data_IF_224106299105
#
_entry.id   IF_224106299105
#
_cell.length_a   1.000
_cell.length_b   1.000
_cell.length_c   1.000
_cell.angle_alpha   90.00
_cell.angle_beta   90.00
_cell.angle_gamma   90.00
#
_symmetry.space_group_name_H-M   'P 1'
#
loop_
_entity.id
_entity.type
_entity.pdbx_description
1 polymer ?
#
# COMPACT_ATOMS: atom_id res chain seq x y z
N UNK A 1 29.18 -18.02 3.62
CA UNK A 1 29.17 -16.84 3.64
C UNK A 1 27.87 -16.64 3.23
N UNK A 2 26.61 -17.01 4.51
CA UNK A 2 25.02 -16.60 4.46
C UNK A 2 24.85 -15.67 4.43
N UNK A 3 24.27 -14.95 2.78
CA UNK A 3 23.90 -13.96 2.74
C UNK A 3 22.57 -13.47 3.26
N UNK A 4 22.48 -12.88 4.30
CA UNK A 4 21.12 -11.63 4.75
C UNK A 4 20.61 -11.31 4.11
N UNK A 5 18.97 -11.72 3.80
CA UNK A 5 17.76 -11.11 3.38
C UNK A 5 17.47 -9.99 3.38
N UNK A 6 16.88 -9.06 2.38
CA UNK A 6 16.62 -7.51 3.07
C UNK A 6 15.21 -7.40 4.01
N UNK A 7 15.12 -8.72 4.24
CA UNK A 7 13.71 -8.72 5.59
C UNK A 7 15.06 -9.06 6.76
N UNK A 8 15.80 -9.91 7.09
CA UNK A 8 17.35 -9.89 8.03
C UNK A 8 17.57 -8.85 8.57
N UNK A 9 17.96 -7.45 8.10
CA UNK A 9 18.45 -5.57 8.69
C UNK A 9 17.40 -5.67 9.05
N UNK A 10 16.37 -5.60 8.64
CA UNK A 10 15.12 -4.61 9.39
C UNK A 10 14.09 -5.09 10.98
N UNK A 11 14.43 -6.45 11.29
CA UNK A 11 14.42 -7.30 12.52
C UNK A 11 15.10 -7.58 13.29
N UNK A 12 16.20 -7.07 13.38
CA UNK A 12 17.72 -8.01 14.36
C UNK A 12 17.17 -6.64 16.08
N UNK A 13 16.51 -6.77 16.76
CA UNK A 13 16.17 -6.54 17.73
C UNK A 13 14.61 -6.57 18.57
N UNK A 14 14.09 -7.39 19.34
CA UNK A 14 13.25 -6.89 20.03
C UNK A 14 12.15 -8.44 19.85
N UNK A 15 12.16 -9.40 20.66
CA UNK A 15 11.47 -10.58 21.10
C UNK A 15 11.89 -10.33 22.91
N UNK A 16 10.43 -9.60 23.25
CA UNK A 16 10.91 -9.37 24.71
C UNK A 16 9.59 -9.53 25.17
N UNK A 17 9.52 -10.74 26.03
CA UNK A 17 7.84 -11.30 27.11
C UNK A 17 7.85 -9.95 27.73
N UNK A 18 6.59 -9.94 27.86
CA UNK A 18 5.92 -8.88 28.74
C UNK A 18 5.57 -9.81 30.01
N UNK A 19 6.35 -9.07 30.79
CA UNK A 19 6.19 -9.51 32.12
C UNK A 19 6.32 -7.61 32.52
N UNK A 20 5.36 -7.71 33.60
CA UNK A 20 4.83 -6.46 33.99
C UNK A 20 5.71 -5.68 34.61
N UNK A 21 6.19 -4.56 34.21
CA UNK A 21 6.90 -3.74 34.87
C UNK A 21 6.53 -2.07 34.83
N UNK A 22 5.95 -1.26 35.54
CA UNK A 22 5.44 0.22 35.44
C UNK A 22 6.24 0.85 35.24
N UNK A 23 7.13 0.88 33.81
CA UNK A 23 7.65 1.57 33.12
C UNK A 23 6.89 2.61 32.26
N UNK A 24 7.49 3.78 32.20
CA UNK A 24 6.59 4.67 31.59
C UNK A 24 6.19 4.49 29.95
N UNK A 25 5.25 4.13 30.29
CA UNK A 25 4.57 3.43 28.62
C UNK A 25 4.51 4.92 27.82
N UNK A 26 5.94 4.63 26.58
CA UNK A 26 5.62 5.79 25.70
C UNK A 26 4.20 5.98 24.99
N UNK A 27 3.57 6.93 25.50
CA UNK A 27 2.03 6.81 24.63
C UNK A 27 2.55 6.85 23.27
N UNK A 28 2.05 6.08 21.78
CA UNK A 28 2.58 6.35 20.37
C UNK A 28 1.67 8.14 20.38
N UNK A 29 2.93 8.71 19.44
CA UNK A 29 1.87 10.24 19.07
C UNK A 29 2.31 9.96 17.48
N UNK A 30 1.67 10.49 17.08
CA UNK A 30 1.27 10.72 15.91
C UNK A 30 1.81 12.41 15.63
N UNK A 31 2.70 12.30 14.26
CA UNK A 31 2.99 13.73 13.45
C UNK A 31 3.20 13.88 12.45
N UNK A 32 2.90 15.53 12.01
CA UNK A 32 3.31 15.48 10.19
C UNK A 32 4.60 15.72 9.92
N UNK A 33 4.70 15.00 9.13
CA UNK A 33 6.48 15.05 8.88
C UNK A 33 6.79 15.71 7.01
N UNK A 34 5.82 15.78 6.61
CA UNK A 34 5.72 16.40 5.08
C UNK A 34 4.18 16.84 4.56
N UNK A 35 4.48 17.81 3.85
CA UNK A 35 3.19 18.30 3.55
C UNK A 35 2.75 19.77 4.49
N UNK A 36 1.96 20.66 3.92
CA UNK A 36 1.35 21.78 4.60
C UNK A 36 0.31 21.91 4.32
N UNK A 37 -0.90 20.75 4.05
CA UNK A 37 -2.56 21.08 4.30
C UNK A 37 -2.89 21.22 2.90
N UNK A 38 -2.18 21.92 2.09
CA UNK A 38 -2.71 22.50 0.97
C UNK A 38 -2.17 21.77 -0.15
N UNK A 39 -3.08 21.42 -1.29
CA UNK A 39 -2.87 20.64 -2.39
C UNK A 39 -2.01 21.09 -3.37
N UNK A 40 -0.73 20.96 -3.58
CA UNK A 40 0.14 21.76 -4.56
C UNK A 40 1.61 20.54 -5.21
N UNK A 41 2.51 21.27 -5.91
CA UNK A 41 3.38 20.10 -6.27
C UNK A 41 4.79 21.09 -5.76
N UNK A 42 5.38 20.29 -4.46
CA UNK A 42 6.74 20.24 -4.11
C UNK A 42 7.77 20.88 -5.23
N UNK A 43 9.16 21.51 -5.04
CA UNK A 43 10.21 21.94 -5.67
C UNK A 43 11.15 20.80 -5.20
N UNK A 44 11.54 20.51 -6.32
CA UNK A 44 12.83 19.72 -5.79
C UNK A 44 13.65 20.43 -4.97
N UNK A 45 14.03 19.34 -3.84
CA UNK A 45 15.10 19.92 -3.02
C UNK A 45 14.41 20.76 -1.77
N UNK A 46 12.68 20.98 -2.11
CA UNK A 46 12.21 21.90 -1.08
C UNK A 46 12.23 21.13 0.52
N UNK A 47 12.10 22.23 1.32
CA UNK A 47 11.66 21.50 2.93
C UNK A 47 10.38 20.85 3.10
N UNK A 48 10.60 19.83 3.64
CA UNK A 48 9.36 18.98 3.83
C UNK A 48 8.13 19.33 4.64
N UNK A 49 8.32 20.53 5.49
CA UNK A 49 7.27 21.52 6.51
C UNK A 49 6.88 22.35 5.42
N UNK A 50 7.15 23.03 4.50
CA UNK A 50 7.09 23.84 3.53
C UNK A 50 6.25 23.47 2.34
N UNK A 51 6.68 22.77 1.88
CA UNK A 51 6.27 22.13 0.67
C UNK A 51 5.20 21.70 0.72
N UNK A 52 4.32 21.70 -0.11
CA UNK A 52 2.65 21.44 -0.85
C UNK A 52 2.83 19.84 -1.39
N UNK A 53 2.47 18.70 -1.01
CA UNK A 53 2.19 17.52 -1.85
C UNK A 53 0.81 17.28 -2.22
N UNK A 54 0.73 16.60 -2.98
CA UNK A 54 -0.69 16.38 -3.90
C UNK A 54 -1.34 14.65 -3.52
N UNK A 55 -2.14 14.48 -2.64
CA UNK A 55 -3.24 13.30 -2.70
C UNK A 55 -1.91 12.05 -2.06
N UNK A 56 -1.12 12.04 -1.10
CA UNK A 56 -0.34 10.53 -1.17
C UNK A 56 -0.87 9.42 -1.11
N UNK A 57 -0.63 8.61 -1.38
CA UNK A 57 -0.73 7.20 -1.30
C UNK A 57 -0.09 6.20 -1.15
N UNK A 58 0.53 5.26 -1.84
CA UNK A 58 1.52 4.24 -1.13
C UNK A 58 2.36 5.03 -0.73
N UNK A 59 2.84 4.88 0.68
CA UNK A 59 3.62 5.18 1.14
C UNK A 59 4.84 3.88 1.26
N UNK A 60 6.05 4.07 0.92
CA UNK A 60 6.98 3.13 1.64
C UNK A 60 7.86 3.81 2.24
N UNK A 61 9.31 3.27 3.22
CA UNK A 61 10.41 3.43 3.21
C UNK A 61 11.73 2.43 2.34
N UNK A 62 12.24 3.45 1.82
CA UNK A 62 13.24 2.51 1.02
C UNK A 62 14.34 1.78 1.46
N UNK A 63 15.74 1.29 0.37
CA UNK A 63 16.67 0.26 1.02
C UNK A 63 17.22 1.26 1.39
N UNK A 64 17.23 2.69 0.93
CA UNK A 64 18.17 3.95 1.59
C UNK A 64 17.76 4.23 2.86
N UNK A 65 16.80 3.70 3.41
CA UNK A 65 16.69 4.64 4.61
C UNK A 65 14.97 5.46 4.61
N UNK A 66 15.45 6.22 3.68
CA UNK A 66 14.20 7.29 3.21
C UNK A 66 12.86 6.98 2.98
N UNK A 67 11.65 8.06 3.15
CA UNK A 67 10.35 7.43 2.77
C UNK A 67 9.85 7.74 1.49
N UNK A 68 9.37 7.13 0.55
CA UNK A 68 8.86 7.19 -0.63
C UNK A 68 7.51 7.55 -0.60
N UNK A 69 6.68 7.91 -1.60
CA UNK A 69 5.41 8.14 -1.94
C UNK A 69 4.97 8.23 -3.05
N UNK A 70 3.86 7.55 -3.68
CA UNK A 70 3.06 8.09 -4.99
C UNK A 70 2.46 9.27 -4.61
N UNK A 71 2.75 10.27 -5.06
CA UNK A 71 2.05 11.73 -5.15
C UNK A 71 1.47 11.73 -5.90
N UNK A 72 -0.15 11.19 -5.99
CA UNK A 72 -0.82 10.42 -6.89
C UNK A 72 -1.69 12.12 -7.12
N UNK A 73 -1.66 13.03 -6.75
CA UNK A 73 -2.41 14.01 -7.18
C UNK A 73 -1.61 15.11 -8.44
N UNK A 74 0.24 14.62 -8.20
CA UNK A 74 0.79 15.93 -8.98
C UNK A 74 1.67 14.92 -9.99
N UNK A 75 1.12 13.51 -10.12
CA UNK A 75 1.37 12.08 -10.89
C UNK A 75 3.27 12.04 -10.75
N UNK A 76 3.19 12.24 -9.61
CA UNK A 76 5.03 11.96 -9.25
C UNK A 76 5.05 10.86 -8.71
N UNK A 77 5.99 10.56 -8.22
CA UNK A 77 7.18 9.92 -7.10
C UNK A 77 8.36 10.84 -6.44
N UNK A 78 7.39 10.68 -4.84
CA UNK A 78 8.35 11.57 -4.23
C UNK A 78 9.08 10.89 -3.05
N UNK A 79 10.35 11.73 -3.03
CA UNK A 79 11.39 10.68 -1.66
C UNK A 79 11.67 12.05 -0.63
N UNK A 80 11.06 11.60 0.72
CA UNK A 80 11.76 12.56 1.60
C UNK A 80 13.35 11.73 2.62
N UNK A 81 13.84 12.66 2.54
CA UNK A 81 15.31 12.69 3.52
C UNK A 81 14.79 12.65 4.66
N UNK A 82 14.68 11.39 5.54
CA UNK A 82 14.11 11.78 7.00
C UNK A 82 15.32 12.55 7.58
N UNK A 83 16.67 12.51 7.23
CA UNK A 83 17.50 13.52 8.02
C UNK A 83 17.56 14.42 7.61
N UNK A 84 17.99 14.89 6.19
CA UNK A 84 17.58 16.26 5.95
C UNK A 84 16.03 17.34 5.86
N UNK A 85 15.17 16.28 5.98
CA UNK A 85 13.87 16.91 5.86
C UNK A 85 13.54 17.63 4.74
N UNK A 86 13.99 16.73 3.44
CA UNK A 86 14.40 17.45 2.08
C UNK A 86 13.37 16.32 1.53
N UNK A 87 12.70 17.01 0.37
CA UNK A 87 11.81 16.52 -1.07
C UNK A 87 12.61 16.33 -2.05
N UNK A 88 12.74 15.16 -2.64
CA UNK A 88 13.06 14.96 -3.83
C UNK A 88 12.12 14.29 -4.46
N UNK A 89 12.23 14.58 -6.03
CA UNK A 89 11.16 14.05 -7.15
C UNK A 89 11.92 13.01 -7.86
N UNK A 90 11.40 11.75 -7.54
CA UNK A 90 12.07 10.53 -7.93
C UNK A 90 11.78 10.43 -9.47
N UNK A 91 10.68 10.40 -9.62
CA UNK A 91 9.89 10.40 -11.25
C UNK A 91 8.46 10.60 -11.73
N UNK A 92 8.30 11.24 -12.42
CA UNK A 92 7.30 11.98 -13.26
C UNK A 92 7.75 13.69 -13.05
N UNK A 93 7.38 14.14 -14.56
CA UNK A 93 7.26 15.36 -14.48
C UNK A 93 6.30 16.51 -13.93
N UNK A 94 5.15 15.61 -14.06
CA UNK A 94 3.91 16.15 -13.29
C UNK A 94 3.17 16.39 -14.33
N UNK A 95 3.38 16.16 -15.26
CA UNK A 95 2.46 15.98 -16.58
C UNK A 95 1.68 14.28 -16.63
N UNK A 96 0.09 14.27 -17.02
CA UNK A 96 -0.44 13.07 -16.91
C UNK A 96 -0.13 12.14 -18.57
N UNK A 97 0.61 11.03 -18.20
CA UNK A 97 0.80 10.49 -19.12
C UNK A 97 1.22 9.24 -19.23
N UNK A 98 1.63 8.50 -20.04
CA UNK A 98 2.51 6.99 -20.19
C UNK A 98 4.07 7.15 -21.06
N UNK A 99 4.67 8.37 -21.00
CA UNK A 99 5.78 8.43 -21.78
C UNK A 99 7.33 8.48 -21.11
N UNK A 100 8.32 8.04 -21.88
CA UNK A 100 9.52 8.35 -21.25
C UNK A 100 10.12 7.01 -20.86
N UNK A 101 9.68 5.85 -21.40
CA UNK A 101 10.57 4.83 -20.97
C UNK A 101 11.85 4.67 -22.02
N UNK A 102 12.98 4.22 -21.04
CA UNK A 102 14.54 4.37 -21.68
C UNK A 102 15.13 5.45 -21.06
N UNK A 103 14.08 6.63 -20.80
CA UNK A 103 14.91 7.52 -20.44
C UNK A 103 14.76 7.89 -18.91
N UNK A 104 15.37 9.12 -18.47
CA UNK A 104 15.26 9.48 -17.13
C UNK A 104 14.19 9.40 -16.41
N UNK A 105 13.89 8.94 -15.01
CA UNK A 105 12.53 8.91 -14.27
C UNK A 105 12.21 10.15 -14.16
N UNK A 106 12.94 11.55 -13.84
CA UNK A 106 12.38 12.24 -13.44
C UNK A 106 11.65 13.37 -14.44
N UNK A 107 11.49 13.20 -15.78
CA UNK A 107 11.34 13.74 -16.63
C UNK A 107 10.14 12.44 -17.33
N UNK A 108 9.67 11.60 -16.92
CA UNK A 108 8.87 10.79 -17.79
C UNK A 108 7.56 11.22 -16.85
N UNK A 109 6.84 10.97 -17.61
CA UNK A 109 4.83 11.23 -17.74
C UNK A 109 4.82 10.17 -16.58
N UNK A 110 4.10 10.19 -15.78
CA UNK A 110 3.30 9.35 -14.92
C UNK A 110 2.02 9.45 -15.26
N UNK A 111 1.11 8.48 -14.58
CA UNK A 111 -0.46 8.53 -14.30
C UNK A 111 -1.17 8.13 -13.45
N UNK A 112 -1.76 8.98 -12.15
CA UNK A 112 -1.95 8.33 -11.32
C UNK A 112 -1.23 7.61 -10.38
N UNK A 113 0.33 7.68 -10.27
CA UNK A 113 0.70 6.60 -9.20
C UNK A 113 0.13 6.39 -8.26
N UNK A 114 0.49 4.97 -7.86
CA UNK A 114 -0.86 4.76 -7.04
C UNK A 114 0.09 3.83 -5.90
N UNK A 115 0.83 2.72 -5.90
CA UNK A 115 1.56 1.95 -5.08
C UNK A 115 3.19 2.26 -5.55
N UNK A 116 4.20 2.16 -4.51
CA UNK A 116 6.01 2.46 -4.76
C UNK A 116 6.24 1.18 -3.79
N UNK A 117 7.02 0.10 -4.79
CA UNK A 117 7.70 -0.83 -3.55
C UNK A 117 9.23 -1.12 -4.32
N UNK A 118 9.79 -1.89 -3.66
CA UNK A 118 11.39 -2.31 -3.85
C UNK A 118 11.54 -3.45 -4.32
N UNK A 119 12.22 -3.75 -4.91
CA UNK A 119 13.06 -5.12 -5.43
C UNK A 119 14.34 -5.35 -4.42
N UNK A 120 14.37 -6.58 -4.63
CA UNK A 120 15.84 -7.13 -3.62
C UNK A 120 17.12 -6.28 -4.11
N UNK A 121 16.90 -5.99 -5.13
CA UNK A 121 18.71 -5.04 -5.84
C UNK A 121 18.62 -3.48 -5.79
N UNK A 122 17.03 -2.87 -5.21
CA UNK A 122 17.16 -1.65 -5.09
C UNK A 122 16.02 -1.06 -5.58
N UNK A 123 15.87 -1.13 -7.33
CA UNK A 123 14.74 -1.17 -8.28
C UNK A 123 13.90 -0.39 -7.40
N UNK A 124 12.94 0.43 -7.52
CA UNK A 124 12.07 1.24 -7.72
C UNK A 124 10.82 0.24 -8.58
N UNK A 125 9.66 -0.21 -7.85
CA UNK A 125 8.56 -0.81 -8.73
C UNK A 125 7.28 0.41 -8.21
N UNK A 126 6.74 0.64 -9.61
CA UNK A 126 5.35 1.78 -9.32
C UNK A 126 4.00 1.04 -10.46
N UNK A 127 3.19 1.52 -9.64
CA UNK A 127 1.89 0.81 -10.00
C UNK A 127 1.33 2.60 -10.54
N UNK A 128 0.80 2.55 -12.01
CA UNK A 128 0.17 3.27 -12.17
C UNK A 128 -1.72 3.34 -13.16
N UNK A 129 -2.52 3.55 -11.87
CA UNK A 129 -3.27 3.16 -12.21
C UNK A 129 -4.40 3.68 -13.56
N UNK A 130 -4.29 4.78 -13.93
CA UNK A 130 -4.78 5.83 -15.19
C UNK A 130 -3.93 5.27 -16.46
N UNK A 131 -2.72 4.98 -16.15
CA UNK A 131 -2.24 4.42 -17.60
C UNK A 131 -2.15 2.82 -17.97
N UNK A 132 -2.88 2.08 -16.87
CA UNK A 132 -3.01 0.54 -17.18
C UNK A 132 -1.42 -0.38 -16.49
N UNK A 133 -0.39 0.36 -16.06
CA UNK A 133 0.66 -0.03 -16.50
C UNK A 133 1.11 -0.64 -15.01
N UNK A 134 2.45 -1.24 -14.91
CA UNK A 134 3.70 -0.93 -13.58
C UNK A 134 4.77 -0.88 -13.87
N UNK A 135 5.45 0.38 -13.52
CA UNK A 135 6.77 0.81 -13.94
C UNK A 135 7.87 0.48 -13.19
N UNK A 136 9.11 0.13 -13.55
CA UNK A 136 10.32 -0.01 -12.95
C UNK A 136 10.78 0.93 -13.39
N UNK A 137 12.07 1.80 -12.43
CA UNK A 137 12.81 2.46 -12.34
C UNK A 137 14.29 1.85 -11.03
N UNK A 138 15.16 1.91 -12.54
CA UNK A 138 16.76 1.55 -11.95
C UNK A 138 16.76 2.64 -10.91
N UNK A 139 17.37 2.67 -9.29
CA UNK A 139 17.66 3.28 -8.94
C UNK A 139 19.03 3.89 -8.71
N UNK A 140 20.24 3.26 -9.48
CA UNK A 140 21.18 3.75 -9.53
C UNK A 140 21.64 4.32 -11.23
N UNK A 141 21.04 4.25 -11.91
CA UNK A 141 20.94 4.76 -13.47
C UNK A 141 19.79 5.98 -13.33
N UNK A 142 18.80 5.77 -12.82
CA UNK A 142 17.65 6.51 -12.98
C UNK A 142 16.97 6.22 -14.30
N UNK A 143 16.57 5.37 -14.37
CA UNK A 143 16.25 5.06 -16.29
C UNK A 143 14.99 4.14 -15.74
N UNK A 144 13.38 4.75 -16.43
CA UNK A 144 12.25 3.96 -15.89
C UNK A 144 12.66 3.44 -17.28
N UNK A 145 11.59 2.45 -17.00
CA UNK A 145 10.92 1.18 -18.35
C UNK A 145 9.56 0.48 -17.36
N UNK A 146 8.53 0.24 -18.77
CA UNK A 146 7.32 -0.35 -18.34
C UNK A 146 7.74 -2.17 -17.76
N UNK A 147 7.35 -2.42 -16.78
CA UNK A 147 7.47 -3.87 -16.36
C UNK A 147 6.45 -4.72 -16.76
N UNK A 148 4.86 -4.33 -16.90
CA UNK A 148 3.83 -4.81 -16.81
C UNK A 148 2.60 -3.95 -17.42
N UNK A 149 1.95 -4.28 -18.42
CA UNK A 149 0.92 -3.94 -19.28
C UNK A 149 1.42 -2.87 -20.91
N UNK A 150 0.09 -3.11 -21.08
CA UNK A 150 0.14 -2.08 -22.65
C UNK A 150 -0.07 -0.69 -22.47
N UNK A 151 -0.16 -0.41 -21.68
CA UNK A 151 -1.36 0.88 -21.64
C UNK A 151 -2.81 1.63 -21.41
N UNK A 152 -3.35 0.06 -22.40
CA UNK A 152 -4.56 -0.23 -22.74
C UNK A 152 -5.49 -1.10 -21.86
N UNK A 153 -6.69 -0.52 -21.16
CA UNK A 153 -7.39 -1.13 -20.14
C UNK A 153 -7.60 -2.44 -20.52
N UNK A 154 -7.70 -3.48 -20.39
CA UNK A 154 -8.28 -4.95 -20.56
C UNK A 154 -7.64 -6.04 -19.83
N UNK A 155 -7.74 -6.94 -19.64
CA UNK A 155 -7.49 -8.07 -19.50
C UNK A 155 -7.02 -9.27 -20.54
N UNK A 156 -5.61 -9.55 -20.65
CA UNK A 156 -5.22 -10.53 -21.46
C UNK A 156 -3.46 -10.65 -20.76
N UNK A 157 -2.84 -11.39 -21.94
CA UNK A 157 -1.40 -12.04 -21.99
C UNK A 157 -1.10 -13.17 -20.66
N UNK A 158 -1.91 -13.58 -20.06
CA UNK A 158 -1.73 -14.49 -19.01
C UNK A 158 -0.87 -16.23 -20.01
N UNK A 159 0.41 -16.26 -19.49
CA UNK A 159 1.59 -17.15 -19.98
C UNK A 159 1.96 -16.34 -20.88
N UNK A 160 2.08 -15.11 -21.32
CA UNK A 160 3.23 -14.05 -21.89
C UNK A 160 3.56 -13.20 -20.92
N UNK A 161 4.63 -12.35 -21.88
CA UNK A 161 5.62 -11.46 -21.27
C UNK A 161 4.36 -10.50 -20.75
N UNK A 162 4.55 -10.33 -19.32
CA UNK A 162 3.86 -9.00 -18.36
C UNK A 162 3.82 -7.82 -19.44
N UNK A 163 5.13 -7.20 -20.11
CA UNK A 163 4.54 -5.74 -20.85
C UNK A 163 4.12 -6.08 -21.75
N UNK A 164 3.23 -7.14 -22.20
CA UNK A 164 2.54 -7.07 -23.52
C UNK A 164 0.74 -7.69 -23.03
N UNK A 165 0.80 -7.30 -21.39
CA UNK A 165 -0.66 -8.43 -21.23
C UNK A 165 -1.77 -6.77 -20.97
N UNK A 166 -2.58 -6.90 -20.63
CA UNK A 166 -3.59 -5.69 -20.22
C UNK A 166 -3.74 -5.98 -19.01
N UNK A 167 -3.99 -5.05 -18.25
CA UNK A 167 -3.67 -4.56 -17.17
C UNK A 167 -5.27 -3.53 -16.78
N UNK A 168 -6.10 -3.19 -15.66
CA UNK A 168 -7.19 -2.41 -15.55
C UNK A 168 -7.19 -1.97 -14.38
N UNK A 169 -6.14 -0.87 -14.63
CA UNK A 169 -6.47 -0.25 -13.04
C UNK A 169 -5.67 -0.94 -12.06
N UNK A 170 -4.44 -1.00 -11.93
CA UNK A 170 -3.67 -1.40 -11.10
C UNK A 170 -3.83 -0.97 -10.22
N UNK A 171 -3.60 -1.20 -8.42
CA UNK A 171 -3.75 -0.28 -7.90
C UNK A 171 -2.45 -0.58 -6.91
N UNK A 172 -2.30 -1.81 -6.27
CA UNK A 172 -1.46 -2.42 -5.18
C UNK A 172 -0.43 -3.25 -5.91
N UNK A 173 0.94 -2.95 -5.27
CA UNK A 173 1.53 -4.15 -5.80
C UNK A 173 2.36 -4.70 -4.44
N UNK A 174 2.62 -6.02 -4.22
CA UNK A 174 3.76 -6.63 -3.62
C UNK A 174 4.65 -7.28 -4.25
N UNK A 175 5.76 -7.53 -3.51
CA UNK A 175 6.97 -8.63 -3.89
C UNK A 175 7.21 -9.68 -3.18
N UNK A 176 7.60 -10.59 -3.20
CA UNK A 176 8.04 -11.76 -2.37
C UNK A 176 9.59 -11.43 -2.58
N UNK A 177 10.48 -12.58 -1.97
CA UNK A 177 11.34 -12.58 -1.41
C UNK A 177 12.47 -13.07 -2.75
N UNK A 178 11.89 -13.86 -3.66
CA UNK A 178 11.96 -14.01 -5.13
C UNK A 178 12.47 -12.86 -6.32
N UNK A 179 11.48 -11.53 -6.05
CA UNK A 179 10.80 -10.75 -6.51
C UNK A 179 9.99 -10.91 -7.78
N UNK A 180 9.01 -12.21 -7.33
CA UNK A 180 7.96 -12.44 -8.17
C UNK A 180 7.06 -10.62 -7.91
N UNK A 181 6.18 -10.10 -8.92
CA UNK A 181 5.51 -9.04 -8.54
C UNK A 181 4.02 -9.08 -8.31
N UNK A 182 3.86 -9.34 -7.52
CA UNK A 182 1.92 -9.03 -7.25
C UNK A 182 1.37 -7.87 -7.41
N UNK A 183 0.18 -8.19 -8.57
CA UNK A 183 -0.35 -6.73 -8.67
C UNK A 183 -2.18 -6.52 -8.80
N UNK A 184 -2.88 -6.32 -7.66
CA UNK A 184 -4.15 -6.01 -7.65
C UNK A 184 -4.22 -5.28 -8.59
N UNK A 185 -4.90 -5.84 -9.97
CA UNK A 185 -5.39 -5.87 -11.48
C UNK A 185 -7.10 -5.31 -10.71
N UNK A 186 -6.92 -4.45 -10.08
CA UNK A 186 -9.11 -4.05 -9.92
C UNK A 186 -10.10 -4.72 -9.91
N UNK A 187 -9.69 -3.33 -11.57
CA UNK A 187 -11.27 -3.92 -12.47
C UNK A 187 -11.18 -5.27 -13.07
N UNK A 188 -10.39 -5.96 -13.29
CA UNK A 188 -10.30 -6.96 -13.94
C UNK A 188 -10.24 -8.24 -12.60
N UNK A 189 -10.66 -7.78 -11.41
CA UNK A 189 -11.18 -8.69 -10.66
C UNK A 189 -10.12 -9.52 -10.12
N UNK A 190 -8.85 -9.27 -10.15
CA UNK A 190 -7.63 -10.17 -9.77
C UNK A 190 -6.38 -9.85 -9.12
N UNK A 191 -5.83 -10.64 -8.89
CA UNK A 191 -4.32 -10.42 -8.35
C UNK A 191 -3.60 -11.32 -9.62
N UNK A 192 -2.70 -10.51 -10.27
CA UNK A 192 -1.89 -11.11 -11.36
C UNK A 192 -0.07 -11.20 -10.31
N UNK A 193 0.26 -12.15 -10.69
CA UNK A 193 1.83 -12.31 -10.95
C UNK A 193 3.34 -12.32 -12.17
N UNK A 194 3.56 -11.57 -12.18
CA UNK A 194 4.89 -11.51 -12.99
C UNK A 194 5.62 -12.56 -11.98
N UNK A 195 6.55 -13.67 -12.57
CA UNK A 195 7.40 -14.53 -12.08
C UNK A 195 8.74 -13.47 -12.49
N UNK A 196 9.36 -13.34 -11.78
CA UNK A 196 10.54 -12.41 -11.62
C UNK A 196 11.95 -13.01 -12.64
N UNK A 197 11.72 -14.50 -13.01
CA UNK A 197 12.81 -14.80 -13.66
C UNK A 197 12.47 -15.33 -14.91
N UNK A 198 11.27 -15.34 -15.26
CA UNK A 198 10.81 -15.19 -16.80
C UNK A 198 10.32 -14.23 -17.14
N UNK A 199 9.73 -12.98 -16.73
CA UNK A 199 8.71 -11.88 -17.05
C UNK A 199 7.49 -12.57 -17.17
N UNK A 200 7.10 -13.85 -17.45
CA UNK A 200 6.41 -14.48 -17.59
C UNK A 200 4.87 -13.91 -16.91
N UNK A 201 3.51 -13.14 -17.18
CA UNK A 201 2.78 -12.61 -16.09
C UNK A 201 1.54 -14.27 -15.68
N UNK A 202 0.99 -14.06 -14.91
CA UNK A 202 -0.18 -14.79 -15.00
C UNK A 202 -1.45 -14.68 -13.73
N UNK A 203 -2.97 -15.19 -13.96
CA UNK A 203 -3.59 -15.10 -13.07
C UNK A 203 -2.98 -15.33 -11.77
N UNK A 204 -3.00 -14.97 -10.54
CA UNK A 204 -2.58 -15.67 -9.03
C UNK A 204 -3.87 -15.90 -8.46
N UNK A 205 -4.58 -15.31 -8.41
CA UNK A 205 -5.79 -15.82 -7.74
C UNK A 205 -7.16 -14.53 -8.41
N UNK A 206 -8.00 -15.14 -7.99
CA UNK A 206 -9.63 -14.76 -8.46
C UNK A 206 -9.98 -14.91 -10.05
N UNK A 207 -11.19 -14.72 -10.15
CA UNK A 207 -11.98 -15.25 -11.28
C UNK A 207 -11.97 -14.98 -12.36
N UNK A 208 -12.04 -12.92 -12.15
CA UNK A 208 -12.16 -11.75 -12.88
C UNK A 208 -14.07 -11.69 -12.90
N UNK A 209 -15.04 -12.33 -12.50
CA UNK A 209 -15.92 -12.30 -12.38
C UNK A 209 -16.61 -11.17 -11.15
N UNK A 210 -17.21 -9.87 -11.45
CA UNK A 210 -17.21 -9.02 -9.88
C UNK A 210 -18.70 -9.54 -9.30
N UNK A 211 -18.25 -10.53 -8.30
CA UNK A 211 -19.23 -11.29 -7.62
C UNK A 211 -18.78 -10.98 -6.41
N UNK A 212 -19.98 -11.34 -5.46
CA UNK A 212 -19.04 -12.01 -3.78
C UNK A 212 -18.32 -12.28 -3.32
N UNK A 213 -17.06 -12.07 -2.98
CA UNK A 213 -16.21 -13.43 -2.51
C UNK A 213 -16.51 -14.01 -1.32
N UNK A 214 -16.46 -15.55 -1.38
CA UNK A 214 -17.13 -16.08 -0.07
C UNK A 214 -15.76 -16.06 0.67
N UNK A 215 -16.48 -16.41 2.03
CA UNK A 215 -15.21 -16.44 2.91
C UNK A 215 -14.08 -17.35 3.15
N UNK A 216 -14.64 -18.48 2.58
CA UNK A 216 -13.67 -19.43 2.43
C UNK A 216 -13.53 -19.63 0.69
N UNK A 217 -12.68 -20.21 0.25
CA UNK A 217 -12.29 -20.95 -0.89
C UNK A 217 -11.02 -21.07 -1.41
N UNK A 218 -11.29 -21.30 -3.26
CA UNK A 218 -9.81 -21.49 -4.03
C UNK A 218 -9.21 -20.46 -4.42
N UNK A 219 -7.83 -19.90 -4.34
CA UNK A 219 -7.45 -19.04 -5.06
C UNK A 219 -7.60 -18.38 -6.10
N UNK A 220 -8.05 -19.89 -7.70
CA UNK A 220 -7.94 -19.18 -9.10
C UNK A 220 -9.89 -19.71 -8.72
N UNK A 221 -10.70 -20.16 -8.03
CA UNK A 221 -11.71 -20.54 -8.22
C UNK A 221 -12.59 -19.39 -7.59
N UNK A 222 -12.31 -18.67 -6.69
CA UNK A 222 -13.11 -17.36 -6.10
C UNK A 222 -13.10 -16.65 -6.78
N UNK A 223 -14.56 -16.09 -6.60
CA UNK A 223 -14.36 -14.28 -7.14
C UNK A 223 -13.50 -13.40 -6.41
N UNK A 224 -12.94 -12.42 -6.58
CA UNK A 224 -12.34 -11.20 -5.60
C UNK A 224 -12.85 -9.44 -5.73
N UNK A 225 -14.26 -9.15 -4.83
CA UNK A 225 -14.74 -8.20 -5.25
C UNK A 225 -13.99 -6.85 -5.05
N UNK A 226 -12.97 -6.32 -6.46
CA UNK A 226 -12.33 -5.82 -6.32
C UNK A 226 -11.36 -5.33 -5.59
N UNK A 227 -10.38 -6.45 -5.84
CA UNK A 227 -8.73 -6.61 -5.02
C UNK A 227 -7.93 -5.21 -4.87
N UNK A 228 -7.80 -4.52 -3.66
CA UNK A 228 -7.36 -3.29 -3.62
C UNK A 228 -6.19 -2.72 -3.29
N UNK A 229 -5.92 -3.69 -2.18
CA UNK A 229 -4.39 -3.73 -1.74
C UNK A 229 -3.98 -4.88 -1.06
N UNK A 230 -2.34 -5.19 -0.98
CA UNK A 230 -1.91 -6.36 -0.35
C UNK A 230 -0.88 -6.42 -0.13
N UNK A 231 -0.20 -7.65 0.78
CA UNK A 231 0.47 -7.33 1.94
C UNK A 231 1.16 -8.71 1.91
N UNK A 232 2.24 -8.94 2.02
CA UNK A 232 2.96 -10.27 2.23
C UNK A 232 3.70 -10.34 3.50
N UNK A 233 3.49 -11.91 4.68
CA UNK A 233 4.22 -12.40 5.31
C UNK A 233 5.51 -12.87 5.15
N UNK A 234 6.54 -13.10 6.25
CA UNK A 234 7.61 -13.56 5.83
C UNK A 234 6.96 -15.32 5.66
N UNK A 235 5.97 -16.04 6.33
CA UNK A 235 5.80 -17.15 5.80
C UNK A 235 5.21 -17.57 4.65
N UNK A 236 5.15 -16.33 3.71
CA UNK A 236 3.82 -16.79 2.16
C UNK A 236 3.03 -16.50 2.39
N UNK A 237 2.19 -16.22 3.88
CA UNK A 237 0.81 -15.68 3.90
C UNK A 237 0.64 -14.16 3.72
N UNK A 238 -0.34 -14.13 2.59
CA UNK A 238 -0.59 -12.85 1.77
C UNK A 238 -2.19 -12.29 2.43
N UNK A 239 -2.15 -11.47 2.46
CA UNK A 239 -3.15 -10.86 3.11
C UNK A 239 -3.69 -9.67 1.63
N UNK A 240 -5.33 -9.40 1.67
CA UNK A 240 -5.92 -8.94 0.43
C UNK A 240 -7.03 -8.21 0.90
N UNK A 241 -7.08 -6.86 0.56
CA UNK A 241 -8.23 -5.51 1.24
C UNK A 241 -9.16 -6.17 -0.21
N UNK A 242 -10.32 -6.13 -0.02
CA UNK A 242 -11.06 -6.09 -1.45
C UNK A 242 -12.55 -4.95 -0.63
N UNK A 243 -12.17 -3.82 -1.97
CA UNK A 243 -12.43 -2.59 -1.45
C UNK A 243 -14.30 -2.65 -1.83
N UNK A 244 -14.29 -3.33 -2.83
CA UNK A 244 -16.05 -3.36 -2.70
C UNK A 244 -16.81 -4.45 -1.99
N UNK A 245 -15.98 -5.10 -1.95
CA UNK A 245 -16.69 -6.52 -0.45
C UNK A 245 -16.46 -5.97 0.77
N UNK A 246 -15.56 -5.00 1.68
CA UNK A 246 -15.19 -4.62 2.85
C UNK A 246 -14.88 -6.04 3.58
N UNK A 247 -14.17 -6.48 3.00
CA UNK A 247 -13.77 -7.56 3.81
C UNK A 247 -11.89 -8.12 3.54
N UNK A 248 -11.21 -8.33 4.47
CA UNK A 248 -9.65 -8.35 4.58
C UNK A 248 -9.72 -10.31 4.42
N UNK A 249 -9.11 -10.14 3.27
CA UNK A 249 -8.36 -12.09 3.24
C UNK A 249 -7.20 -12.30 3.61
N UNK A 250 -6.84 -13.68 4.34
CA UNK A 250 -5.71 -14.17 4.30
C UNK A 250 -5.71 -15.30 3.24
N UNK A 251 -4.50 -15.47 2.36
CA UNK A 251 -4.28 -16.28 0.56
C UNK A 251 -2.75 -16.94 1.37
N UNK A 252 -3.01 -18.07 1.15
CA UNK A 252 -1.93 -19.01 1.28
C UNK A 252 -1.75 -19.92 0.22
N UNK A 253 -0.79 -19.25 -0.19
CA UNK A 253 -0.77 -20.18 -1.84
C UNK A 253 -0.19 -21.02 -1.47
N UNK A 254 0.84 -21.79 -1.03
CA UNK A 254 1.01 -23.14 -0.73
C UNK A 254 -0.29 -24.08 -0.53
N UNK A 255 -1.46 -23.77 -0.01
CA UNK A 255 -2.72 -24.28 0.01
C UNK A 255 -3.45 -23.88 -1.45
N UNK A 256 -2.87 -22.93 -2.13
CA UNK A 256 -4.08 -22.53 -2.82
C UNK A 256 -5.65 -22.08 -2.65
N UNK A 257 -5.30 -21.27 -1.12
CA UNK A 257 -6.76 -21.37 -1.02
C UNK A 257 -6.71 -19.54 -0.40
N UNK A 258 -7.82 -18.96 -0.11
CA UNK A 258 -8.17 -17.64 1.15
C UNK A 258 -9.12 -18.19 1.92
N UNK A 259 -9.08 -17.28 2.76
CA UNK A 259 -9.81 -16.97 4.08
C UNK A 259 -10.29 -15.87 4.36
N UNK A 260 -11.46 -15.58 4.73
CA UNK A 260 -11.89 -14.34 5.62
C UNK A 260 -11.51 -14.00 6.40
N UNK A 261 -10.64 -12.98 7.26
CA UNK A 261 -10.01 -13.02 8.28
C UNK A 261 -10.71 -11.62 9.09
N UNK A 262 -11.20 -10.70 8.49
CA UNK A 262 -11.59 -9.32 9.05
C UNK A 262 -13.14 -9.27 7.92
N UNK A 263 -14.18 -8.21 8.97
CA UNK A 263 -14.51 -7.55 8.01
C UNK A 263 -16.07 -8.31 7.27
N UNK A 264 -17.00 -7.88 7.77
CA UNK A 264 -18.80 -8.64 7.75
C UNK A 264 -19.17 -8.67 6.11
N UNK A 265 -18.76 -7.43 5.32
CA UNK A 265 -18.99 -6.79 4.17
C UNK A 265 -20.06 -6.38 4.07
N UNK A 266 -20.40 -5.71 5.32
CA UNK A 266 -21.26 -4.42 5.42
C UNK A 266 -20.66 -2.96 5.45
N UNK A 267 -20.79 -2.29 5.37
CA UNK A 267 -20.96 -0.74 5.92
C UNK A 267 -20.88 -0.88 6.99
N UNK A 268 -19.53 0.51 7.29
CA UNK A 268 -20.18 1.16 8.66
C UNK A 268 -18.12 1.23 9.42
N UNK A 269 -18.75 1.46 10.57
CA UNK A 269 -17.43 1.72 11.74
C UNK A 269 -17.64 1.02 12.73
N UNK A 270 -17.50 -0.05 13.16
CA UNK A 270 -17.91 -0.88 14.33
C UNK A 270 -17.03 -1.78 14.48
N UNK A 271 -17.20 -3.01 15.47
CA UNK A 271 -16.63 -3.91 16.35
C UNK A 271 -14.91 -3.73 16.65
N UNK A 272 -14.59 -2.49 17.06
CA UNK A 272 -13.52 -2.01 17.92
C UNK A 272 -13.33 -2.57 19.45
N UNK A 273 -12.31 -3.50 19.40
CA UNK A 273 -12.38 -4.12 20.88
C UNK A 273 -12.60 -5.82 21.01
N UNK A 274 -13.26 -6.11 19.46
CA UNK A 274 -13.63 -7.30 18.91
C UNK A 274 -13.23 -7.90 17.93
N UNK A 275 -13.59 -9.60 17.72
CA UNK A 275 -13.48 -10.14 16.99
C UNK A 275 -13.26 -9.26 15.60
N UNK A 276 -12.34 -9.37 14.84
CA UNK A 276 -12.26 -8.56 13.24
C UNK A 276 -12.89 -9.01 12.58
N UNK A 277 -13.41 -10.56 12.80
CA UNK A 277 -14.35 -11.09 11.63
C UNK A 277 -16.44 -10.31 11.99
N UNK A 278 -16.53 -9.44 12.69
CA UNK A 278 -17.57 -9.35 13.56
C UNK A 278 -17.60 -7.38 13.08
N UNK A 279 -16.67 -7.07 12.41
CA UNK A 279 -16.03 -5.61 12.19
C UNK A 279 -16.45 -5.39 10.91
N UNK A 280 -17.08 -3.98 10.64
CA UNK A 280 -17.79 -3.22 9.40
C UNK A 280 -16.54 -2.03 9.20
N UNK A 281 -16.48 -2.48 7.71
CA UNK A 281 -15.55 -1.21 7.15
C UNK A 281 -16.39 0.06 6.18
N UNK A 282 -15.39 1.41 5.74
CA UNK A 282 -16.01 1.80 4.93
C UNK A 282 -17.34 2.55 5.20
N UNK A 283 -17.76 3.29 4.52
CA UNK A 283 -18.65 3.89 4.10
C UNK A 283 -19.90 3.48 3.07
N UNK A 284 -21.15 3.89 3.45
CA UNK A 284 -22.42 3.92 2.62
C UNK A 284 -22.47 4.92 1.49
N UNK A 285 -22.98 4.42 0.13
CA UNK A 285 -23.02 5.63 -0.75
C UNK A 285 -22.25 5.19 -2.02
N UNK A 286 -20.83 4.32 -1.96
CA UNK A 286 -20.46 3.40 -3.23
C UNK A 286 -19.58 2.47 -3.02
N UNK A 287 -20.12 1.44 -3.74
CA UNK A 287 -19.79 0.22 -3.34
C UNK A 287 -17.79 0.15 -3.34
N UNK A 288 -17.61 1.26 -3.73
CA UNK A 288 -16.12 1.42 -3.96
C UNK A 288 -15.31 2.04 -2.46
N UNK A 289 -16.38 2.20 -1.84
CA UNK A 289 -16.12 3.11 -0.49
C UNK A 289 -15.20 2.20 0.56
N UNK A 290 -14.96 0.87 0.67
CA UNK A 290 -13.77 0.12 1.36
C UNK A 290 -12.63 0.06 1.99
N UNK A 291 -12.08 -0.22 2.35
CA UNK A 291 -10.85 0.23 3.19
C UNK A 291 -10.05 -0.33 2.01
N UNK A 292 -8.70 0.23 2.04
CA UNK A 292 -7.92 0.66 0.71
C UNK A 292 -6.69 0.55 1.00
N UNK A 293 -6.22 0.53 2.38
CA UNK A 293 -4.68 0.16 2.37
C UNK A 293 -4.15 -0.66 3.45
N UNK A 294 -3.05 -1.56 3.39
CA UNK A 294 -2.55 -2.40 4.52
C UNK A 294 -0.92 -2.41 4.78
N UNK A 295 -0.49 -2.85 5.57
CA UNK A 295 0.98 -3.16 6.15
C UNK A 295 0.84 -3.93 7.11
N UNK A 296 1.40 -4.72 7.83
CA UNK A 296 2.33 -5.89 8.56
C UNK A 296 3.27 -5.41 9.55
N UNK A 297 3.03 -5.00 10.60
CA UNK A 297 4.13 -4.72 11.90
C UNK A 297 4.35 -6.09 12.92
N UNK A 298 4.97 -6.86 12.79
CA UNK A 298 4.90 -7.94 13.63
C UNK A 298 3.80 -8.77 13.67
N UNK A 299 3.17 -9.00 14.43
CA UNK A 299 1.74 -9.69 13.95
C UNK A 299 0.57 -8.77 14.15
N UNK A 300 0.98 -7.35 14.12
CA UNK A 300 -0.52 -6.60 13.87
C UNK A 300 -0.78 -6.16 12.67
N UNK A 301 -1.72 -6.67 11.75
CA UNK A 301 -2.12 -6.44 10.48
C UNK A 301 -2.92 -4.80 10.25
N UNK A 302 -2.01 -3.56 9.83
CA UNK A 302 -3.00 -2.40 9.56
C UNK A 302 -3.65 -2.16 8.40
N UNK A 303 -4.79 -1.54 8.65
CA UNK A 303 -6.15 -1.55 7.75
C UNK A 303 -6.29 0.05 7.24
N UNK A 304 -5.90 0.99 6.23
CA UNK A 304 -6.58 2.06 6.25
C UNK A 304 -7.67 1.85 5.98
N UNK A 305 -9.04 2.23 7.14
CA UNK A 305 -10.20 2.77 6.66
C UNK A 305 -10.79 3.78 6.27
N UNK A 306 -10.58 3.83 5.16
CA UNK A 306 -10.22 5.36 4.16
C UNK A 306 -11.54 6.05 4.75
N UNK A 307 -12.68 5.73 3.91
CA UNK A 307 -14.00 6.54 4.55
C UNK A 307 -14.58 6.93 5.85
N UNK A 308 -13.97 6.17 6.95
CA UNK A 308 -13.91 6.43 7.99
C UNK A 308 -12.90 7.19 8.25
N UNK A 309 -11.76 7.84 8.01
CA UNK A 309 -10.82 8.66 8.38
C UNK A 309 -9.44 8.15 9.31
N UNK A 310 -9.97 6.77 9.50
CA UNK A 310 -9.22 5.79 10.70
C UNK A 310 -7.63 4.59 10.22
N UNK A 311 -6.68 4.45 10.64
CA UNK A 311 -6.26 3.50 10.66
C UNK A 311 -6.55 2.41 12.27
N UNK A 312 -6.95 1.24 11.20
CA UNK A 312 -7.00 0.17 12.52
C UNK A 312 -5.89 -1.16 12.60
N UNK A 313 -5.64 -1.73 13.68
CA UNK A 313 -4.82 -2.80 13.46
C UNK A 313 -5.82 -4.09 13.91
N UNK A 314 -5.71 -5.20 12.95
CA UNK A 314 -6.06 -6.44 13.85
C UNK A 314 -5.02 -7.24 14.28
N UNK A 315 -5.12 -7.58 15.51
CA UNK A 315 -3.69 -8.71 16.27
C UNK A 315 -4.15 -9.68 15.53
N UNK A 316 -2.92 -10.45 14.81
CA UNK A 316 -3.27 -11.87 13.79
C UNK A 316 -3.73 -12.90 14.87
N UNK A 317 -3.17 -13.00 16.05
CA UNK A 317 -3.09 -14.25 16.86
C UNK A 317 -4.61 -14.07 17.74
N UNK A 318 -4.92 -12.87 18.07
CA UNK A 318 -6.09 -12.98 19.11
C UNK A 318 -7.43 -13.16 17.79
N UNK A 319 -7.15 -12.34 16.94
CA UNK A 319 -8.46 -12.04 15.67
C UNK A 319 -8.83 -10.62 16.28
N UNK A 320 -8.38 -10.07 17.37
CA UNK A 320 -8.96 -8.52 17.53
C UNK A 320 -8.48 -7.56 17.13
N UNK A 321 -9.47 -7.06 16.62
CA UNK A 321 -9.52 -5.01 15.81
C UNK A 321 -9.99 -4.16 16.56
N UNK A 322 -9.13 -2.93 16.52
CA UNK A 322 -8.55 -1.63 17.24
C UNK A 322 -8.41 -0.49 16.06
N UNK A 323 -9.02 0.85 16.71
CA UNK A 323 -8.18 2.04 16.30
C UNK A 323 -6.99 1.87 16.62
N UNK A 324 -6.04 2.56 15.61
CA UNK A 324 -4.97 2.53 16.23
C UNK A 324 -4.37 4.18 15.81
N UNK A 325 -5.15 4.96 14.87
CA UNK A 325 -5.15 6.61 14.79
C UNK A 325 -6.02 6.79 14.29
N UNK A 326 -6.78 8.11 14.26
CA UNK A 326 -7.85 8.68 13.86
C UNK A 326 -9.56 8.70 14.71
N UNK A 327 -10.21 9.40 14.39
CA UNK A 327 -11.51 9.67 15.40
C UNK A 327 -12.52 9.34 14.75
N UNK A 328 -12.69 8.75 12.98
CA UNK A 328 -13.35 8.23 12.84
C UNK A 328 -14.22 9.52 12.03
N UNK A 329 -13.56 11.30 12.31
CA UNK A 329 -14.29 12.44 11.98
C UNK A 329 -13.08 12.71 10.68
N UNK A 330 -13.96 13.15 9.61
CA UNK A 330 -12.85 13.74 8.86
C UNK A 330 -12.25 15.35 9.21
N UNK A 331 -10.79 15.60 9.12
CA UNK A 331 -10.39 17.01 9.44
C UNK A 331 -8.80 16.86 9.48
N UNK A 332 -7.94 17.39 10.00
CA UNK A 332 -6.83 18.16 10.01
C UNK A 332 -6.19 17.98 11.33
N UNK A 333 -5.45 16.96 11.91
CA UNK A 333 -4.38 16.87 12.92
C UNK A 333 -5.87 17.24 14.24
N UNK A 334 -5.24 17.32 15.57
CA UNK A 334 -4.09 17.52 15.84
C UNK A 334 -2.81 16.83 15.42
N UNK A 335 -1.69 16.96 15.47
CA UNK A 335 -0.86 16.13 16.25
C UNK A 335 -0.79 16.22 17.67
N UNK A 336 -0.10 14.95 17.99
CA UNK A 336 -0.06 14.65 19.25
C UNK A 336 -0.71 13.07 19.57
N UNK A 337 -1.96 12.59 20.40
CA UNK A 337 -2.53 11.36 20.47
C UNK A 337 -3.51 11.25 19.25
N UNK A 338 -2.36 9.87 18.46
CA UNK A 338 -3.08 9.16 17.46
C UNK A 338 -4.96 8.72 17.50
N UNK A 339 -5.63 8.90 18.83
CA UNK A 339 -6.81 8.81 18.54
C UNK A 339 -7.49 9.94 18.72
N UNK A 340 -6.93 11.12 18.87
CA UNK A 340 -7.44 12.35 18.58
C UNK A 340 -7.04 13.21 17.49
N UNK A 341 -6.53 12.31 16.55
CA UNK A 341 -5.96 13.14 15.10
C UNK A 341 -7.15 12.90 14.26
N UNK A 342 -7.85 13.92 13.61
CA UNK A 342 -8.65 14.05 12.68
C UNK A 342 -7.76 13.56 11.06
N UNK A 343 -7.83 12.38 10.37
CA UNK A 343 -7.68 12.66 9.51
C UNK A 343 -8.52 12.65 7.90
N UNK A 344 -8.10 13.16 6.77
CA UNK A 344 -8.89 12.83 5.55
C UNK A 344 -8.60 11.84 4.63
N UNK A 345 -9.36 11.18 4.64
CA UNK A 345 -9.20 9.86 3.68
C UNK A 345 -7.69 9.39 3.76
N UNK A 346 -7.45 8.63 4.73
CA UNK A 346 -5.85 8.14 4.35
C UNK A 346 -5.95 7.36 3.15
N UNK A 347 -4.52 6.88 2.23
CA UNK A 347 -4.78 5.75 1.36
C UNK A 347 -3.93 4.68 1.85
N UNK A 348 -2.31 5.20 2.14
CA UNK A 348 -1.33 4.49 2.07
C UNK A 348 -1.11 4.25 3.75
N UNK A 349 -0.16 2.94 3.96
CA UNK A 349 0.00 3.02 5.37
C UNK A 349 1.84 1.72 5.41
N UNK A 350 2.36 2.31 5.70
CA UNK A 350 3.76 1.50 5.78
C UNK A 350 4.35 0.98 7.35
N UNK A 351 4.47 0.05 7.79
CA UNK A 351 5.52 0.03 9.17
C UNK A 351 7.16 -0.43 8.96
N UNK A 352 7.88 0.44 9.74
CA UNK A 352 8.92 0.43 10.05
C UNK A 352 9.42 0.04 11.41
N UNK A 353 9.85 -1.13 11.68
CA UNK A 353 9.91 -1.00 13.22
C UNK A 353 8.85 -0.81 14.59
N UNK A 354 8.77 0.23 15.09
CA UNK A 354 7.72 0.86 15.96
C UNK A 354 7.27 2.09 15.29
N UNK A 355 7.39 2.40 13.99
CA UNK A 355 7.20 3.72 12.99
C UNK A 355 5.46 3.49 12.05
N UNK A 356 4.77 4.36 12.34
CA UNK A 356 3.78 3.59 11.17
C UNK A 356 3.39 5.17 10.34
N UNK A 357 4.19 4.76 9.44
CA UNK A 357 3.75 5.81 8.27
C UNK A 357 2.65 5.97 7.68
N UNK A 358 1.80 7.32 7.36
CA UNK A 358 0.29 7.44 7.24
C UNK A 358 0.44 8.31 6.36
N UNK A 359 -0.36 8.14 4.66
CA UNK A 359 -0.49 8.90 3.61
C UNK A 359 -1.75 9.64 4.35
N UNK A 360 -2.22 10.38 4.96
CA UNK A 360 -3.74 11.21 4.66
C UNK A 360 -3.81 12.26 3.99
N UNK A 361 -4.27 11.55 2.87
CA UNK A 361 -4.35 11.90 1.59
C UNK A 361 -4.82 13.31 1.18
N UNK A 362 -5.80 13.42 1.59
CA UNK A 362 -6.91 14.38 1.40
C UNK A 362 -6.72 15.95 2.24
N UNK A 363 -5.53 15.50 3.42
CA UNK A 363 -4.96 16.34 4.13
C UNK A 363 -3.83 16.74 3.48
N UNK A 364 -3.26 16.28 2.20
CA UNK A 364 -2.08 16.34 1.77
C UNK A 364 -0.93 16.46 2.76
N UNK A 365 -0.78 15.53 3.18
CA UNK A 365 0.48 15.22 5.04
C UNK A 365 0.94 14.12 4.21
N UNK A 366 1.85 13.40 4.95
CA UNK A 366 2.13 12.51 5.41
C UNK A 366 2.44 12.62 6.45
N UNK A 367 2.28 11.68 7.78
CA UNK A 367 1.98 11.23 9.00
C UNK A 367 2.56 10.44 9.39
N UNK A 368 3.64 10.25 10.89
CA UNK A 368 4.28 9.08 11.63
C UNK A 368 3.85 9.14 12.63
N UNK A 369 3.44 7.77 13.37
CA UNK A 369 3.19 7.64 14.43
C UNK A 369 4.35 7.02 15.04
N UNK A 370 4.79 7.11 16.16
CA UNK A 370 6.68 6.21 16.69
C UNK A 370 6.27 7.14 18.46
#
# INVERSE_FOLDING_TARGET
>A
MIGLTRRDFLWASGGLLMASSLGAQTSLRIRTIAGTGVAGTAADGAAADTAPINNPYGVVVGPDGHLYWADFGSNRVLRLDLRQRRITVVAGNGTKGHAGDGGPAPVAQLSAPHEVRFDSKGHMVVAERDSHVVRRIDMQTSIITTLAGTGVAGYSGDGGPASEAQLNQPHSIVLDDADNVFICDINNHRVRKIDARTGVISTFAGTGDNASTPDEGGLLTSPLAAPRSIEIARDGTMYLILRAGNKVLSMSPSQGRLRRIAGTGDFGYAGDGGPALDATFGAPGSPFNGPKGIALGGNVLYIVDTENHVVRGIDLPSGTISTVAGTGQRGDGPDGDPRMCRMARPHGVFIQGRAIYVGDSENHRIRVLG
#
